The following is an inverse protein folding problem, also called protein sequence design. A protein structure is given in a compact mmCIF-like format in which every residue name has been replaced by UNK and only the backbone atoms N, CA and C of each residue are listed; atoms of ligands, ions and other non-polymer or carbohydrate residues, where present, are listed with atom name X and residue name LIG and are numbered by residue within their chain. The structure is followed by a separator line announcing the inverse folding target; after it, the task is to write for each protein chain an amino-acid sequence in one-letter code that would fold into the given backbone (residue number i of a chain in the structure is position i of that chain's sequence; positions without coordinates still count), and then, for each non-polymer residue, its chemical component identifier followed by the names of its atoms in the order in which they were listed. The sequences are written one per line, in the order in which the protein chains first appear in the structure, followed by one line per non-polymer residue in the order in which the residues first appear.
data_IF_714062652555
#
_entry.id   IF_714062652555
#
_cell.length_a   1.000
_cell.length_b   1.000
_cell.length_c   1.000
_cell.angle_alpha   90.00
_cell.angle_beta   90.00
_cell.angle_gamma   90.00
#
_symmetry.space_group_name_H-M   'P 1'
#
loop_
_entity.id
_entity.type
_entity.pdbx_description
1 polymer ?
#
# COMPACT_ATOMS: atom_id res chain seq x y z
N UNK A 1 10.32 -16.98 1.93
CA UNK A 1 8.91 -18.51 1.85
C UNK A 1 8.88 -18.81 3.54
N UNK A 2 9.55 -17.76 4.25
CA UNK A 2 7.91 -18.02 5.57
C UNK A 2 8.33 -16.75 6.27
N UNK A 3 7.43 -15.93 6.22
CA UNK A 3 7.38 -15.13 8.07
C UNK A 3 7.98 -14.00 8.19
N UNK A 4 8.64 -13.24 7.14
CA UNK A 4 9.24 -12.06 8.25
C UNK A 4 9.20 -10.99 7.67
N UNK A 5 8.20 -10.58 6.64
CA UNK A 5 7.93 -8.90 6.06
C UNK A 5 6.66 -8.33 6.23
N UNK A 6 5.69 -9.10 6.03
CA UNK A 6 4.27 -8.16 6.58
C UNK A 6 3.74 -8.33 8.40
N UNK A 7 4.07 -8.95 8.74
CA UNK A 7 3.94 -8.96 10.35
C UNK A 7 4.21 -7.75 11.01
N UNK A 8 5.67 -7.70 11.01
CA UNK A 8 6.76 -6.69 11.43
C UNK A 8 6.29 -5.17 11.68
N UNK A 9 6.10 -5.27 9.74
CA UNK A 9 5.60 -4.12 9.40
C UNK A 9 4.19 -3.24 9.40
N UNK A 10 2.89 -4.52 9.92
CA UNK A 10 1.94 -4.22 10.47
C UNK A 10 1.93 -3.81 11.88
N UNK A 11 2.96 -4.40 12.47
CA UNK A 11 2.88 -4.18 14.45
C UNK A 11 3.82 -2.85 14.15
N UNK A 12 4.75 -2.63 13.44
CA UNK A 12 5.33 -1.57 13.65
C UNK A 12 4.30 -0.43 13.38
N UNK A 13 3.23 -0.40 12.46
CA UNK A 13 2.17 1.07 12.09
C UNK A 13 1.07 1.45 13.00
N UNK A 14 1.00 -0.35 13.46
CA UNK A 14 -0.09 -0.02 14.55
C UNK A 14 0.07 -0.16 15.92
N UNK A 15 1.05 -0.10 16.77
CA UNK A 15 1.60 -0.42 17.95
C UNK A 15 2.59 1.30 18.50
N UNK A 16 3.93 1.11 17.38
CA UNK A 16 4.87 2.10 17.73
C UNK A 16 4.58 3.19 16.95
N UNK A 17 3.97 3.13 15.57
CA UNK A 17 3.79 4.82 14.76
C UNK A 17 2.11 5.32 14.93
N UNK A 18 1.55 4.15 15.31
CA UNK A 18 0.14 4.62 15.84
C UNK A 18 -0.57 5.36 14.11
N UNK A 19 -0.08 5.01 13.29
CA UNK A 19 -0.84 5.50 12.00
C UNK A 19 -2.06 5.05 12.09
N UNK A 20 -3.46 6.05 11.78
CA UNK A 20 -4.62 5.91 10.97
C UNK A 20 -4.70 4.86 9.85
N UNK A 21 -5.51 3.46 10.31
CA UNK A 21 -5.47 2.46 8.64
C UNK A 21 -6.05 3.33 7.78
N UNK A 22 -6.78 4.71 8.05
CA UNK A 22 -7.59 5.35 6.59
C UNK A 22 -6.86 6.23 5.80
N UNK A 23 -5.30 6.35 6.43
CA UNK A 23 -4.11 7.01 5.68
C UNK A 23 -3.60 5.89 4.61
N UNK A 24 -3.73 5.01 4.44
CA UNK A 24 -2.77 4.12 3.54
C UNK A 24 -3.71 4.26 1.98
N UNK A 25 -4.74 4.59 1.95
CA UNK A 25 -5.82 4.48 1.22
C UNK A 25 -5.25 6.09 0.52
N UNK A 26 -4.92 7.19 1.25
CA UNK A 26 -4.24 8.22 0.83
C UNK A 26 -2.43 8.11 0.12
N UNK A 27 -1.94 7.25 0.94
CA UNK A 27 -0.37 7.12 0.51
C UNK A 27 -0.75 6.40 -1.27
N UNK A 28 -0.96 5.23 -0.71
CA UNK A 28 -1.92 4.54 -2.39
C UNK A 28 -2.16 5.44 -3.29
N UNK A 29 -2.66 6.52 -3.04
CA UNK A 29 -3.30 7.41 -4.43
C UNK A 29 -2.32 8.29 -4.37
N UNK A 30 -1.44 8.75 -3.73
CA UNK A 30 -0.23 9.44 -3.91
C UNK A 30 1.14 8.67 -4.84
N UNK A 31 1.48 7.29 -4.38
CA UNK A 31 2.06 6.74 -5.49
C UNK A 31 1.68 6.32 -6.69
N UNK A 32 0.08 6.27 -6.98
CA UNK A 32 -0.21 5.98 -8.33
C UNK A 32 -0.42 7.09 -8.91
N UNK A 33 -0.38 8.42 -8.29
CA UNK A 33 -0.08 9.66 -8.68
C UNK A 33 1.33 10.00 -9.67
N UNK A 34 2.27 9.65 -7.85
CA UNK A 34 3.93 9.37 -8.76
C UNK A 34 3.93 8.51 -10.39
N UNK A 35 3.76 7.55 -10.13
CA UNK A 35 3.91 6.57 -11.18
C UNK A 35 3.39 6.67 -12.50
N UNK A 36 2.24 7.75 -12.41
CA UNK A 36 1.35 7.96 -13.83
C UNK A 36 2.41 9.48 -14.20
N UNK A 37 2.67 9.93 -13.18
CA UNK A 37 4.33 11.18 -13.88
C UNK A 37 5.42 10.69 -14.04
N UNK A 38 5.76 9.66 -13.28
CA UNK A 38 7.19 9.14 -13.64
C UNK A 38 7.30 8.43 -14.65
N UNK A 39 6.20 7.62 -15.36
CA UNK A 39 6.40 6.48 -16.27
C UNK A 39 5.26 6.49 -17.04
N UNK A 40 4.97 7.81 -17.64
CA UNK A 40 3.31 7.72 -18.34
C UNK A 40 3.06 6.99 -19.82
N UNK A 41 4.73 6.41 -20.02
CA UNK A 41 4.19 5.39 -21.78
C UNK A 41 3.59 3.90 -21.09
N UNK A 42 4.63 3.84 -19.64
CA UNK A 42 3.76 2.31 -19.00
C UNK A 42 2.56 2.23 -18.51
N UNK A 43 1.86 3.43 -18.12
CA UNK A 43 0.78 3.66 -16.99
C UNK A 43 -0.30 3.85 -17.90
N UNK A 44 -0.57 2.28 -18.40
CA UNK A 44 -2.06 1.98 -19.73
C UNK A 44 -2.83 2.01 -18.14
N UNK A 45 -4.29 2.04 -18.38
CA UNK A 45 -5.64 1.88 -17.78
C UNK A 45 -5.58 0.38 -16.81
N UNK A 46 -4.80 -1.00 -17.47
CA UNK A 46 -4.47 -2.43 -17.26
C UNK A 46 -3.86 -1.95 -16.16
N UNK A 47 -2.05 -1.60 -16.81
CA UNK A 47 -1.52 -1.27 -15.33
C UNK A 47 -2.10 -0.34 -13.84
N UNK A 48 -2.55 0.55 -14.32
CA UNK A 48 -3.04 1.46 -13.13
C UNK A 48 -4.22 0.61 -12.53
N UNK A 49 -4.82 -0.23 -13.02
CA UNK A 49 -6.00 -1.20 -12.30
C UNK A 49 -5.05 -2.05 -11.25
N UNK A 50 -3.93 -2.76 -12.04
CA UNK A 50 -2.90 -3.67 -11.72
C UNK A 50 -2.71 -3.32 -10.48
N UNK A 51 -1.70 -1.77 -10.31
CA UNK A 51 -1.28 -1.37 -9.31
C UNK A 51 -2.24 -1.28 -8.23
N UNK A 52 -3.37 -0.16 -8.63
CA UNK A 52 -4.47 -0.04 -7.75
C UNK A 52 -5.06 -1.40 -6.79
N UNK A 53 -5.23 -2.30 -7.31
CA UNK A 53 -5.24 -3.94 -6.66
C UNK A 53 -4.55 -4.46 -5.61
N UNK A 54 -2.94 -3.81 -6.29
CA UNK A 54 -1.93 -4.38 -5.74
C UNK A 54 -1.58 -3.73 -3.86
N UNK A 55 -1.39 -2.24 -4.93
CA UNK A 55 -1.92 -1.33 -3.50
C UNK A 55 -2.89 -1.70 -2.25
N UNK A 56 -3.98 -1.81 -2.89
CA UNK A 56 -5.20 -2.06 -2.20
C UNK A 56 -4.96 -3.54 -0.76
N UNK A 57 -3.99 -4.53 -1.60
CA UNK A 57 -3.85 -5.74 -0.96
C UNK A 57 -2.69 -5.05 -0.18
N UNK A 58 -1.67 -4.80 -0.43
CA UNK A 58 -0.75 -4.05 0.90
C UNK A 58 -1.73 -3.41 1.78
N UNK A 59 -2.51 -2.43 1.73
CA UNK A 59 -2.94 -1.20 2.64
C UNK A 59 -3.71 -2.85 3.33
N UNK A 60 -4.44 -3.75 3.62
CA UNK A 60 -5.11 -4.65 3.72
C UNK A 60 -3.81 -5.24 4.82
N UNK A 61 -2.91 -5.86 3.98
CA UNK A 61 -1.99 -6.62 4.96
C UNK A 61 -1.49 -5.52 5.82
N UNK A 62 -1.13 -4.48 5.83
CA UNK A 62 -0.85 -3.61 6.87
C UNK A 62 -1.62 -3.35 8.13
N UNK A 63 -2.82 -3.09 7.93
CA UNK A 63 -4.22 -2.88 8.71
C UNK A 63 -4.40 -4.25 9.34
N UNK A 64 -4.02 -5.83 9.22
CA UNK A 64 -4.39 -6.64 10.04
C UNK A 64 -4.23 -7.23 11.56
N UNK A 65 -2.89 -5.91 12.09
CA UNK A 65 -2.45 -5.79 12.97
C UNK A 65 -3.54 -4.82 13.78
N UNK A 66 -4.44 -3.61 13.34
CA UNK A 66 -4.96 -2.92 14.03
C UNK A 66 -6.36 -3.16 15.13
N UNK A 67 -6.48 -4.63 14.91
CA UNK A 67 -7.63 -5.22 15.44
C UNK A 67 -7.03 -6.10 16.56
#
# INVERSE_FOLDING_TARGET
IWGITDTNLSDLHAFVLRVDPSNFKILCHCLLVVLAMTSPEDFTPETHVAIDKFLASVSLALSEKYR
#
